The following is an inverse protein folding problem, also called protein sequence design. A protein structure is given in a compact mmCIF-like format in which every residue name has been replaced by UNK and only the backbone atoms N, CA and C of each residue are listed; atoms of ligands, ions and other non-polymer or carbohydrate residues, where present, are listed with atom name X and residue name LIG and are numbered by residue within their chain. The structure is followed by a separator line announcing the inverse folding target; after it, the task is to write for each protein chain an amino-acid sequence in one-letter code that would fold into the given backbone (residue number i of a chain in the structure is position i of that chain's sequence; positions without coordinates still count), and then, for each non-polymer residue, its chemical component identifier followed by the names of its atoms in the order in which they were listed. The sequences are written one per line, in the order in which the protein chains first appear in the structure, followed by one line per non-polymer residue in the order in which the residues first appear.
data_IF_262977485546
#
_entry.id   IF_262977485546
#
_cell.length_a   1.000
_cell.length_b   1.000
_cell.length_c   1.000
_cell.angle_alpha   90.00
_cell.angle_beta   90.00
_cell.angle_gamma   90.00
#
_symmetry.space_group_name_H-M   'P 1'
#
loop_
_entity.id
_entity.type
_entity.pdbx_description
1 polymer ?
#
# COMPACT_ATOMS: atom_id res chain seq x y z
N UNK A 1 -11.20 6.18 23.04
CA UNK A 1 -11.29 4.64 21.97
C UNK A 1 -12.50 5.41 21.66
N UNK A 2 -12.51 4.80 20.04
CA UNK A 2 -13.90 5.82 19.20
C UNK A 2 -14.30 4.36 18.39
N UNK A 3 -15.41 4.16 18.63
CA UNK A 3 -15.99 2.71 18.24
C UNK A 3 -16.56 3.18 16.82
N UNK A 4 -15.70 2.05 15.85
CA UNK A 4 -16.10 2.19 14.63
C UNK A 4 -17.67 1.07 14.30
N UNK A 5 -18.43 1.49 13.44
CA UNK A 5 -19.52 0.83 13.30
C UNK A 5 -19.61 0.65 11.78
N UNK A 6 -19.80 -0.43 11.45
CA UNK A 6 -20.01 -0.36 9.68
C UNK A 6 -21.49 -1.05 9.74
N UNK A 7 -21.86 -0.57 8.35
CA UNK A 7 -23.29 -1.09 7.96
C UNK A 7 -22.87 -2.42 7.38
N UNK A 8 -22.34 -3.08 7.19
CA UNK A 8 -22.09 -4.70 6.39
C UNK A 8 -20.96 -4.86 6.92
N UNK A 9 -20.37 -6.09 6.54
CA UNK A 9 -19.21 -6.96 6.32
C UNK A 9 -18.44 -6.51 5.29
N UNK A 10 -18.92 -5.97 4.17
CA UNK A 10 -18.00 -5.66 3.00
C UNK A 10 -17.39 -4.59 2.95
N UNK A 11 -18.09 -3.46 3.99
CA UNK A 11 -17.93 -2.26 4.01
C UNK A 11 -16.21 -1.94 5.43
N UNK A 12 -16.76 -3.11 6.42
CA UNK A 12 -15.83 -3.35 7.72
C UNK A 12 -14.58 -3.63 6.48
N UNK A 13 -14.40 -5.17 5.64
CA UNK A 13 -13.43 -5.85 4.88
C UNK A 13 -12.59 -4.62 4.29
N UNK A 14 -13.78 -3.86 3.66
CA UNK A 14 -13.08 -2.61 2.48
C UNK A 14 -12.05 -1.31 3.16
N UNK A 15 -12.60 -1.64 4.87
CA UNK A 15 -11.64 -0.36 5.23
C UNK A 15 -10.76 -1.33 5.88
N UNK A 16 -11.11 -2.51 6.32
CA UNK A 16 -9.45 -2.98 6.85
C UNK A 16 -8.57 -3.44 5.98
N UNK A 17 -9.04 -3.55 4.29
CA UNK A 17 -7.78 -3.37 3.51
C UNK A 17 -7.30 -1.83 3.05
N UNK A 18 -7.99 -0.94 3.41
CA UNK A 18 -7.10 0.63 3.08
C UNK A 18 -6.61 0.64 4.29
N UNK A 19 -7.07 0.05 5.73
CA UNK A 19 -6.28 0.56 6.77
C UNK A 19 -4.57 -0.04 6.83
N UNK A 20 -5.16 -1.37 5.98
CA UNK A 20 -3.68 -2.33 5.89
C UNK A 20 -2.45 -1.36 5.14
N UNK A 21 -3.53 -1.30 4.00
CA UNK A 21 -2.69 -0.36 2.38
C UNK A 21 -1.76 1.06 3.49
N UNK A 22 -2.27 1.54 4.45
CA UNK A 22 -1.62 2.75 4.86
C UNK A 22 -0.76 2.52 5.85
N UNK A 23 -0.55 1.19 7.08
CA UNK A 23 0.24 0.62 7.40
C UNK A 23 1.52 0.45 6.65
N UNK A 24 1.28 -0.19 5.87
CA UNK A 24 2.02 -0.71 4.80
C UNK A 24 2.93 0.51 4.34
N UNK A 25 2.29 1.27 3.62
CA UNK A 25 3.03 2.35 3.05
C UNK A 25 3.33 2.96 3.95
N UNK A 26 2.74 3.62 5.58
CA UNK A 26 3.60 4.32 6.38
C UNK A 26 5.22 3.54 6.88
N UNK A 27 5.00 2.24 7.04
CA UNK A 27 5.90 1.09 7.24
C UNK A 27 7.22 1.69 6.33
N UNK A 28 7.43 1.61 5.07
CA UNK A 28 7.83 1.83 3.45
C UNK A 28 8.49 3.32 3.33
N UNK A 29 8.03 4.20 4.56
CA UNK A 29 7.69 5.77 4.06
C UNK A 29 9.07 6.34 5.04
N UNK A 30 10.06 5.52 5.91
CA UNK A 30 11.10 6.11 6.49
C UNK A 30 12.26 5.23 5.73
N UNK A 31 12.02 4.46 4.83
CA UNK A 31 13.13 3.59 3.62
C UNK A 31 12.84 4.44 2.70
N UNK A 32 12.46 5.22 2.27
CA UNK A 32 11.91 6.31 0.88
C UNK A 32 12.89 7.64 1.77
N UNK A 33 12.45 7.96 2.82
CA UNK A 33 13.32 9.12 3.83
C UNK A 33 15.40 8.84 3.42
N UNK A 34 15.36 7.48 3.76
CA UNK A 34 16.47 7.43 3.54
C UNK A 34 17.34 7.21 2.43
N UNK A 35 16.58 7.52 1.01
CA UNK A 35 17.04 7.60 0.05
C UNK A 35 17.50 5.39 -0.42
N UNK A 36 16.76 4.66 0.26
CA UNK A 36 16.30 3.17 0.39
C UNK A 36 15.56 2.48 -0.93
N UNK A 37 15.77 1.95 -1.91
CA UNK A 37 14.46 1.06 -2.28
C UNK A 37 13.79 0.23 -1.46
N UNK A 38 12.48 0.77 -1.05
CA UNK A 38 11.05 -0.29 -0.39
C UNK A 38 10.73 -0.87 -1.26
N UNK A 39 11.02 -2.01 -2.02
CA UNK A 39 11.11 -3.49 -2.59
C UNK A 39 9.98 -4.37 -1.74
N UNK A 40 10.11 -4.42 -0.68
CA UNK A 40 9.17 -5.22 0.39
C UNK A 40 8.00 -4.48 0.72
N UNK A 41 8.06 -2.99 0.12
CA UNK A 41 6.27 -2.56 0.33
C UNK A 41 5.85 -2.81 -0.70
N UNK A 42 6.64 -2.58 -1.26
CA UNK A 42 6.09 -2.60 -2.94
C UNK A 42 5.63 -3.77 -3.66
N UNK A 43 5.92 -4.96 -2.94
CA UNK A 43 5.79 -6.14 -3.40
C UNK A 43 4.63 -6.31 -2.15
N UNK A 44 4.62 -6.30 -0.91
CA UNK A 44 3.40 -6.20 0.16
C UNK A 44 1.96 -4.98 -0.97
N UNK A 45 2.09 -4.57 -1.21
CA UNK A 45 1.46 -3.54 -1.42
C UNK A 45 0.27 -3.94 -3.07
N UNK A 46 1.51 -4.11 -3.78
CA UNK A 46 1.22 -5.87 -5.11
C UNK A 46 0.25 -6.70 -4.70
N UNK A 47 0.77 -7.41 -3.95
CA UNK A 47 0.24 -8.80 -3.36
C UNK A 47 -1.30 -8.38 -2.86
N UNK A 48 -1.22 -7.24 -2.08
CA UNK A 48 -2.77 -6.56 -1.59
C UNK A 48 -3.35 -6.16 -2.50
N UNK A 49 -3.21 -5.40 -3.71
CA UNK A 49 -3.83 -5.35 -4.83
C UNK A 49 -4.27 -6.47 -5.27
N UNK A 50 -3.42 -7.63 -5.26
CA UNK A 50 -3.97 -9.06 -6.32
C UNK A 50 -5.36 -9.41 -5.19
N UNK A 51 -5.09 -9.24 -4.47
CA UNK A 51 -6.17 -10.40 -3.43
C UNK A 51 -7.35 -9.37 -3.09
N UNK A 52 -7.68 -7.72 -3.05
CA UNK A 52 -8.55 -6.83 -3.22
C UNK A 52 -8.84 -6.71 -4.51
N UNK A 53 -8.42 -7.37 -5.77
CA UNK A 53 -9.69 -7.77 -6.75
C UNK A 53 -9.67 -9.20 -6.84
N UNK A 54 -9.45 -10.05 -6.53
CA UNK A 54 -9.53 -11.29 -6.40
C UNK A 54 -11.13 -11.64 -5.70
N UNK A 55 -11.11 -10.71 -4.68
CA UNK A 55 -11.88 -10.47 -3.94
C UNK A 55 -13.52 -9.35 -4.36
N UNK A 56 -12.89 -8.69 -5.46
CA UNK A 56 -14.02 -8.03 -5.83
C UNK A 56 -13.84 -6.36 -5.16
N UNK A 57 -13.41 -6.62 -4.24
CA UNK A 57 -12.83 -4.88 -3.56
C UNK A 57 -12.45 -4.10 -4.28
N UNK A 58 -12.74 -2.41 -3.75
CA UNK A 58 -12.07 -1.58 -4.34
C UNK A 58 -10.71 -1.23 -3.95
N UNK A 59 -9.52 -1.47 -4.52
CA UNK A 59 -8.04 -1.60 -4.59
C UNK A 59 -7.55 0.18 -5.00
N UNK A 60 -8.25 0.74 -5.66
CA UNK A 60 -8.02 2.63 -5.73
C UNK A 60 -6.85 3.12 -5.27
N UNK A 61 -7.26 2.57 -3.52
CA UNK A 61 -6.12 3.06 -2.54
C UNK A 61 -5.07 2.30 -2.43
N UNK A 62 -5.19 0.87 -2.79
CA UNK A 62 -4.14 0.39 -2.67
C UNK A 62 -3.12 0.72 -3.89
N UNK A 63 -3.58 0.60 -5.15
CA UNK A 63 -3.22 1.41 -6.39
C UNK A 63 -2.30 2.19 -6.45
N UNK A 64 -2.78 3.38 -5.78
CA UNK A 64 -2.56 4.62 -5.55
C UNK A 64 -1.00 4.71 -4.48
N UNK A 65 -1.20 3.75 -3.68
CA UNK A 65 0.11 3.35 -2.71
C UNK A 65 1.09 2.93 -3.66
N UNK A 66 1.01 1.92 -4.69
CA UNK A 66 1.84 0.72 -5.26
C UNK A 66 2.52 2.24 -5.94
N UNK A 67 1.98 2.78 -6.76
CA UNK A 67 2.10 3.33 -8.01
C UNK A 67 3.60 4.50 -7.27
N UNK A 68 3.00 5.18 -6.21
CA UNK A 68 3.95 6.15 -4.73
C UNK A 68 5.19 5.04 -5.14
N UNK A 69 5.21 4.03 -4.95
CA UNK A 69 6.08 3.11 -4.06
C UNK A 69 7.05 2.90 -5.44
N UNK A 70 6.46 2.40 -6.37
CA UNK A 70 7.04 2.52 -7.75
C UNK A 70 7.82 3.17 -8.57
N UNK A 71 7.60 4.40 -8.06
CA UNK A 71 7.43 5.64 -8.95
C UNK A 71 8.83 5.75 -7.83
N UNK A 72 9.12 5.82 -6.80
CA UNK A 72 9.99 6.42 -6.23
C UNK A 72 11.22 5.42 -5.96
N UNK A 73 10.91 4.40 -5.86
CA UNK A 73 11.86 3.23 -5.96
C UNK A 73 12.64 3.16 -7.10
N UNK A 74 11.75 3.48 -7.87
CA UNK A 74 12.30 3.83 -9.51
C UNK A 74 13.31 4.91 -9.40
N UNK A 75 13.21 5.91 -8.77
CA UNK A 75 13.90 7.02 -9.13
C UNK A 75 15.07 6.97 -8.20
N UNK A 76 14.30 6.22 -6.90
CA UNK A 76 15.56 5.97 -6.03
C UNK A 76 17.11 5.08 -6.46
N UNK A 77 16.42 3.80 -7.33
CA UNK A 77 17.09 3.04 -8.48
C UNK A 77 18.57 3.83 -9.26
N UNK A 78 17.27 4.55 -10.15
CA UNK A 78 18.45 5.86 -11.02
C UNK A 78 19.13 6.78 -10.24
N UNK A 79 19.34 7.26 -9.11
CA UNK A 79 19.72 7.64 -8.24
C UNK A 79 20.52 7.06 -8.25
N UNK A 80 20.53 5.71 -7.91
CA UNK A 80 21.95 4.88 -7.21
C UNK A 80 22.65 4.28 -8.46
N UNK A 81 22.35 4.20 -9.32
CA UNK A 81 23.11 4.07 -10.99
C UNK A 81 22.77 2.70 -11.53
N UNK A 82 21.74 1.85 -10.59
CA UNK A 82 21.64 0.91 -11.09
C UNK A 82 20.38 0.27 -12.55
#
# INVERSE_FOLDING_TARGET
MSIVTFKNNLDFIQAAFNQIAKIVAEHGHPCLDVCCPAESTEQCLEHLAVVANDWSYDYSLIDAHLETYKKANAEIREYLGE
#
